data_IF_420200393736
#
_entry.id   IF_420200393736
#
_cell.length_a   1.000
_cell.length_b   1.000
_cell.length_c   1.000
_cell.angle_alpha   90.00
_cell.angle_beta   90.00
_cell.angle_gamma   90.00
#
_symmetry.space_group_name_H-M   'P 1'
#
loop_
_entity.id
_entity.type
_entity.pdbx_description
1 polymer ?
#
# COMPACT_ATOMS: atom_id res chain seq x y z
N UNK A 1 3.22 -28.08 -1.25
CA UNK A 1 4.21 -26.91 -1.39
C UNK A 1 2.86 -25.87 -0.58
N UNK A 2 2.92 -26.10 1.07
CA UNK A 2 2.60 -24.74 1.61
C UNK A 2 2.61 -23.54 1.25
N UNK A 3 1.67 -22.92 0.61
CA UNK A 3 1.61 -21.35 0.31
C UNK A 3 0.67 -20.52 2.19
N UNK A 4 0.83 -21.20 2.94
CA UNK A 4 1.05 -20.65 3.67
C UNK A 4 1.45 -19.47 4.00
N UNK A 5 2.21 -18.86 3.24
CA UNK A 5 3.40 -17.90 3.22
C UNK A 5 2.22 -16.84 3.77
N UNK A 6 2.49 -16.56 5.12
CA UNK A 6 2.24 -15.22 5.25
C UNK A 6 1.29 -14.53 4.36
N UNK A 7 -0.08 -14.39 4.66
CA UNK A 7 -0.90 -13.53 4.27
C UNK A 7 -0.86 -11.70 4.29
N UNK A 8 0.24 -11.11 3.67
CA UNK A 8 0.23 -9.96 3.43
C UNK A 8 -0.31 -9.16 2.85
N UNK A 9 -1.48 -8.65 3.86
CA UNK A 9 -2.70 -8.16 3.64
C UNK A 9 -2.74 -6.57 3.27
N UNK A 10 -1.35 -5.70 4.20
CA UNK A 10 -1.56 -5.01 3.73
C UNK A 10 -0.36 -4.04 2.38
N UNK A 11 -1.03 -2.84 1.72
CA UNK A 11 -0.72 -2.61 0.46
C UNK A 11 -0.01 -1.50 0.39
N UNK A 12 1.22 -0.82 -0.19
CA UNK A 12 1.53 0.39 0.17
C UNK A 12 0.95 0.40 -1.85
N UNK A 13 0.40 1.67 -1.92
CA UNK A 13 0.04 1.80 -3.48
C UNK A 13 0.52 3.21 -3.61
N UNK A 14 1.13 3.25 -4.27
CA UNK A 14 1.47 4.97 -5.23
C UNK A 14 0.69 5.37 -6.18
N UNK A 15 0.27 5.99 -6.32
CA UNK A 15 -0.88 7.44 -7.22
C UNK A 15 0.55 8.21 -7.88
N UNK A 16 0.57 8.45 -8.85
CA UNK A 16 1.46 9.63 -9.95
C UNK A 16 0.10 10.63 -10.05
N UNK A 17 0.56 11.24 -10.47
CA UNK A 17 -0.08 12.95 -10.97
C UNK A 17 -1.04 12.54 -12.29
N UNK A 18 -0.09 11.06 -12.94
CA UNK A 18 -1.38 11.29 -14.55
C UNK A 18 -3.01 10.23 -14.36
N UNK A 19 -2.60 10.15 -12.55
CA UNK A 19 -4.09 9.25 -11.78
C UNK A 19 -3.29 7.42 -11.88
N UNK A 20 -1.82 7.19 -12.29
CA UNK A 20 -1.66 5.36 -12.32
C UNK A 20 -1.36 5.19 -11.16
N UNK A 21 -1.84 4.39 -10.83
CA UNK A 21 -1.55 3.18 -9.50
C UNK A 21 -0.98 2.14 -9.69
N UNK A 22 0.27 2.12 -8.36
CA UNK A 22 1.16 1.00 -8.65
C UNK A 22 0.99 0.60 -7.31
N UNK A 23 1.68 -0.22 -7.11
CA UNK A 23 1.40 -1.42 -6.11
C UNK A 23 3.31 -1.47 -5.51
N UNK A 24 3.76 -0.60 -4.27
CA UNK A 24 5.07 -0.69 -4.47
C UNK A 24 5.52 -1.78 -3.27
N UNK A 25 4.71 -2.32 -2.61
CA UNK A 25 5.12 -3.85 -1.56
C UNK A 25 3.70 -4.22 -1.11
N UNK A 26 4.17 -4.99 -0.11
CA UNK A 26 3.15 -5.99 0.79
C UNK A 26 3.77 -6.14 2.02
N UNK A 27 3.00 -5.98 2.88
CA UNK A 27 3.46 -6.43 4.85
C UNK A 27 2.47 -6.90 5.25
N UNK A 28 3.00 -7.55 6.62
CA UNK A 28 2.14 -8.29 6.81
C UNK A 28 1.30 -7.55 8.31
N UNK A 29 1.72 -6.07 8.57
CA UNK A 29 1.11 -5.29 9.53
C UNK A 29 1.00 -3.44 9.09
N UNK A 30 -0.01 -2.61 9.15
CA UNK A 30 -0.41 -1.72 8.88
C UNK A 30 0.28 -1.27 9.40
N UNK A 31 1.51 -1.26 10.21
CA UNK A 31 2.55 -0.39 10.95
C UNK A 31 3.63 -0.30 9.90
N UNK A 32 3.30 -1.51 9.51
CA UNK A 32 5.26 -1.31 8.45
C UNK A 32 5.12 -0.81 7.80
N UNK A 33 3.95 -1.08 6.92
CA UNK A 33 3.32 -0.27 5.73
C UNK A 33 3.27 0.77 5.50
N UNK A 34 2.62 1.01 6.73
CA UNK A 34 2.48 3.07 6.90
C UNK A 34 4.35 3.63 7.04
N UNK A 35 5.17 3.42 7.90
CA UNK A 35 6.23 3.57 7.82
C UNK A 35 7.11 3.39 6.50
N UNK A 36 6.66 2.65 5.37
CA UNK A 36 7.20 3.14 4.19
C UNK A 36 6.61 4.13 3.46
N UNK A 37 5.47 4.34 3.69
CA UNK A 37 4.57 5.86 2.88
C UNK A 37 5.56 6.86 3.79
N UNK A 38 5.44 7.11 4.79
CA UNK A 38 5.48 7.90 5.95
C UNK A 38 7.16 7.89 5.60
N UNK A 39 8.01 7.25 4.91
CA UNK A 39 10.06 7.30 4.62
C UNK A 39 9.58 7.66 2.99
N UNK A 40 8.27 7.61 2.50
CA UNK A 40 8.19 7.99 0.60
C UNK A 40 7.59 9.50 0.07
N UNK A 41 6.81 10.07 1.40
CA UNK A 41 6.65 11.29 1.63
C UNK A 41 7.24 12.15 1.86
N UNK A 42 7.90 12.24 2.44
CA UNK A 42 9.21 13.04 3.27
C UNK A 42 10.37 13.52 1.42
N UNK A 43 10.27 12.67 0.68
CA UNK A 43 10.86 12.75 -0.32
C UNK A 43 10.03 14.10 -1.67
N UNK A 44 9.51 14.81 -1.20
CA UNK A 44 9.19 15.87 -2.05
C UNK A 44 8.25 15.96 -3.64
N UNK A 45 8.10 14.28 -4.04
CA UNK A 45 7.40 14.96 -5.07
C UNK A 45 6.03 14.53 -5.31
N UNK A 46 4.97 15.11 -6.36
CA UNK A 46 3.64 14.92 -6.63
C UNK A 46 2.83 13.77 -6.00
N UNK A 47 3.52 12.62 -5.52
CA UNK A 47 3.14 11.36 -5.65
C UNK A 47 2.20 11.16 -4.52
N UNK A 48 1.14 10.59 -4.57
CA UNK A 48 0.33 10.45 -3.11
C UNK A 48 0.61 8.88 -3.13
N UNK A 49 0.86 8.72 -1.48
CA UNK A 49 1.05 7.27 -1.02
C UNK A 49 -0.12 6.78 -0.10
N UNK A 50 -0.05 6.01 -0.11
CA UNK A 50 -1.36 5.49 0.61
C UNK A 50 -1.64 4.02 1.08
N UNK A 51 -1.40 3.64 2.63
CA UNK A 51 -2.18 1.88 2.75
C UNK A 51 -3.40 1.40 2.68
N UNK A 52 -3.33 0.18 1.89
CA UNK A 52 -4.69 -0.73 1.58
C UNK A 52 -4.55 -1.62 1.79
N UNK A 53 -5.98 -2.56 2.06
CA UNK A 53 -5.91 -3.44 3.17
C UNK A 53 -6.44 -4.69 1.61
N UNK A 54 -5.66 -5.58 1.46
CA UNK A 54 -6.73 -6.93 0.52
C UNK A 54 -7.95 -7.20 1.29
N UNK A 55 -9.11 -6.91 0.61
CA UNK A 55 -10.29 -7.50 1.11
C UNK A 55 -10.68 -6.65 1.74
N UNK A 56 -10.52 -5.24 1.64
CA UNK A 56 -11.23 -4.04 2.39
C UNK A 56 -11.79 -3.28 1.46
N UNK A 57 -11.86 -3.56 -0.05
CA UNK A 57 -12.66 -2.92 -0.79
C UNK A 57 -14.10 -2.44 -0.32
N UNK A 58 -14.04 -1.34 0.23
CA UNK A 58 -15.64 -0.68 1.03
C UNK A 58 -16.28 -1.05 -0.69
N UNK A 59 -16.94 -1.78 -0.76
CA UNK A 59 -18.46 -1.54 -1.30
C UNK A 59 -19.31 -0.21 -0.39
N UNK A 60 -19.06 0.80 -1.25
CA UNK A 60 -19.61 1.98 -0.86
C UNK A 60 -20.93 2.27 -1.86
N UNK A 61 -21.90 2.29 -2.02
CA UNK A 61 -23.19 2.05 -3.22
C UNK A 61 -23.53 3.14 -3.64
#
# INVERSE_FOLDING_TARGET
MNDSGALLPWLVIRQDDNGNRYRVGRYATRAEAQKVVDSLDDRGHKQLYWVERIGQTATMN
#
